data_IF_429984482747
#
_entry.id   IF_429984482747
#
_cell.length_a   1.000
_cell.length_b   1.000
_cell.length_c   1.000
_cell.angle_alpha   90.00
_cell.angle_beta   90.00
_cell.angle_gamma   90.00
#
_symmetry.space_group_name_H-M   'P 1'
#
loop_
_entity.id
_entity.type
_entity.pdbx_description
1 polymer ?
#
# COMPACT_ATOMS: atom_id res chain seq x y z
N UNK A 1 -19.84 -11.97 6.26
CA UNK A 1 -19.47 -12.12 5.05
C UNK A 1 -18.82 -11.15 4.53
N UNK A 2 -17.30 -11.12 3.93
CA UNK A 2 -17.22 -10.30 3.21
C UNK A 2 -17.80 -10.37 1.86
N UNK A 3 -18.32 -8.93 0.73
CA UNK A 3 -18.37 -9.41 -0.59
C UNK A 3 -17.92 -9.07 -1.47
N UNK A 4 -16.74 -9.75 -1.80
CA UNK A 4 -15.81 -9.70 -2.61
C UNK A 4 -16.56 -9.54 -4.28
N UNK A 5 -17.45 -10.30 -4.22
CA UNK A 5 -17.99 -9.97 -5.77
C UNK A 5 -18.30 -8.95 -5.91
N UNK A 6 -19.41 -7.55 -5.08
CA UNK A 6 -19.53 -6.44 -4.77
C UNK A 6 -18.44 -5.78 -5.24
N UNK A 7 -16.66 -6.06 -4.42
CA UNK A 7 -15.85 -5.30 -4.62
C UNK A 7 -14.95 -5.68 -6.05
N UNK A 8 -15.41 -6.84 -6.74
CA UNK A 8 -14.61 -6.91 -8.06
C UNK A 8 -15.70 -6.22 -8.95
N UNK A 9 -16.62 -6.06 -8.65
CA UNK A 9 -17.76 -5.26 -9.76
C UNK A 9 -17.49 -3.45 -9.54
N UNK A 10 -17.75 -3.33 -8.48
CA UNK A 10 -16.62 -1.74 -8.18
C UNK A 10 -15.42 -1.51 -8.89
N UNK A 11 -14.26 -2.44 -8.80
CA UNK A 11 -13.29 -1.88 -9.20
C UNK A 11 -13.17 -2.23 -10.67
N UNK A 12 -13.90 -2.80 -11.79
CA UNK A 12 -13.58 -2.98 -12.84
C UNK A 12 -14.64 -1.73 -13.34
N UNK A 13 -15.84 -1.21 -12.73
CA UNK A 13 -16.15 -0.16 -12.92
C UNK A 13 -15.48 0.75 -13.09
N UNK A 14 -14.31 1.26 -12.24
CA UNK A 14 -13.71 2.06 -11.63
C UNK A 14 -12.16 2.74 -12.67
N UNK A 15 -11.78 1.21 -13.02
CA UNK A 15 -10.69 1.07 -13.76
C UNK A 15 -11.11 -0.47 -14.54
N UNK A 16 -10.96 0.48 -15.79
CA UNK A 16 -11.36 -0.25 -17.13
C UNK A 16 -10.55 -1.13 -17.58
N UNK A 17 -9.42 -1.12 -17.28
CA UNK A 17 -8.35 -1.14 -17.75
C UNK A 17 -8.42 -3.23 -17.17
N UNK A 18 -9.20 -3.14 -15.98
CA UNK A 18 -9.15 -4.48 -15.22
C UNK A 18 -10.11 -4.83 -15.78
N UNK A 19 -10.03 -6.60 -16.05
CA UNK A 19 -11.43 -7.72 -16.64
C UNK A 19 -11.91 -8.37 -15.48
N UNK A 20 -12.82 -8.36 -15.06
CA UNK A 20 -13.76 -9.18 -14.17
C UNK A 20 -13.57 -10.54 -14.02
N UNK A 21 -13.94 -11.52 -15.25
CA UNK A 21 -13.88 -12.47 -14.71
C UNK A 21 -12.20 -13.18 -14.07
N UNK A 22 -11.33 -13.12 -14.39
CA UNK A 22 -10.19 -13.49 -13.63
C UNK A 22 -10.18 -13.48 -12.67
N UNK A 23 -10.47 -11.78 -11.94
CA UNK A 23 -10.74 -11.32 -10.40
C UNK A 23 -11.27 -12.11 -9.67
N UNK A 24 -12.81 -12.30 -10.64
CA UNK A 24 -14.55 -13.26 -9.57
C UNK A 24 -13.66 -14.80 -9.36
N UNK A 25 -12.87 -15.28 -10.49
CA UNK A 25 -12.37 -16.46 -10.73
C UNK A 25 -11.52 -16.74 -9.63
N UNK A 26 -10.60 -15.87 -9.06
CA UNK A 26 -9.49 -16.06 -8.36
C UNK A 26 -10.11 -15.43 -6.73
N UNK A 27 -11.25 -14.55 -6.62
CA UNK A 27 -11.69 -14.35 -5.27
C UNK A 27 -12.08 -15.40 -4.85
N UNK A 28 -13.16 -16.11 -5.62
CA UNK A 28 -13.82 -17.32 -5.73
C UNK A 28 -13.04 -18.20 -5.34
N UNK A 29 -11.98 -18.74 -5.55
CA UNK A 29 -10.71 -19.69 -5.25
C UNK A 29 -10.39 -19.61 -3.40
N UNK A 30 -9.91 -18.64 -3.56
CA UNK A 30 -9.32 -18.01 -2.37
C UNK A 30 -10.43 -17.85 -1.10
N UNK A 31 -12.10 -17.87 -1.43
CA UNK A 31 -12.85 -17.68 -0.44
C UNK A 31 -12.98 -19.33 -0.53
N UNK A 32 -12.58 -19.90 -1.34
CA UNK A 32 -13.10 -21.23 -1.10
C UNK A 32 -11.78 -22.09 0.07
N UNK A 33 -10.95 -22.08 -0.58
CA UNK A 33 -9.77 -22.88 0.13
C UNK A 33 -9.07 -21.66 0.99
N UNK A 34 -9.09 -20.49 0.91
CA UNK A 34 -8.16 -19.66 2.10
C UNK A 34 -8.90 -18.58 2.35
N UNK A 35 -10.32 -18.81 3.09
CA UNK A 35 -11.22 -17.44 3.72
C UNK A 35 -10.62 -16.36 4.57
N UNK A 36 -9.61 -17.11 5.23
CA UNK A 36 -8.64 -16.81 6.35
C UNK A 36 -7.87 -15.26 5.80
N UNK A 37 -7.61 -15.61 4.69
CA UNK A 37 -6.89 -14.74 3.77
C UNK A 37 -7.38 -13.51 2.92
N UNK A 38 -8.74 -13.65 2.63
CA UNK A 38 -9.38 -13.36 1.44
C UNK A 38 -9.28 -11.05 1.77
N UNK A 39 -9.69 -10.95 3.58
CA UNK A 39 -9.88 -9.91 3.73
C UNK A 39 -8.58 -9.04 3.26
N UNK A 40 -7.36 -9.16 3.61
CA UNK A 40 -6.03 -8.81 3.67
C UNK A 40 -5.68 -8.92 2.02
N UNK A 41 -6.32 -9.95 1.64
CA UNK A 41 -5.88 -9.95 -0.20
C UNK A 41 -6.58 -8.95 -0.99
N UNK A 42 -7.73 -8.73 -0.40
CA UNK A 42 -8.41 -7.47 -1.31
C UNK A 42 -8.03 -6.15 -0.97
N UNK A 43 -7.16 -6.35 0.28
CA UNK A 43 -6.83 -4.78 0.71
C UNK A 43 -5.46 -4.60 0.38
N UNK A 44 -4.58 -5.75 -0.29
CA UNK A 44 -3.43 -5.38 -1.12
C UNK A 44 -4.22 -5.18 -2.65
N UNK A 45 -4.78 -6.02 -3.18
CA UNK A 45 -5.38 -5.42 -4.72
C UNK A 45 -5.70 -4.43 -4.62
N UNK A 46 -6.78 -3.90 -4.13
CA UNK A 46 -7.21 -2.53 -3.65
C UNK A 46 -6.27 -1.21 -4.54
N UNK A 47 -5.13 -1.32 -3.41
CA UNK A 47 -3.91 -0.94 -3.36
C UNK A 47 -3.49 -0.42 -4.63
N UNK A 48 -3.29 -1.85 -5.43
CA UNK A 48 -2.46 -2.16 -6.39
C UNK A 48 -3.45 -1.83 -7.76
N UNK A 49 -4.54 -1.69 -7.12
CA UNK A 49 -6.21 -1.25 -8.68
C UNK A 49 -5.52 0.46 -8.60
N UNK A 50 -5.66 0.85 -7.48
CA UNK A 50 -5.69 2.73 -7.40
C UNK A 50 -4.09 2.78 -8.19
N UNK A 51 -2.95 2.06 -8.16
CA UNK A 51 -1.71 2.32 -9.13
C UNK A 51 -2.12 2.17 -11.09
N UNK A 52 -3.56 1.65 -10.68
CA UNK A 52 -4.06 1.76 -12.61
C UNK A 52 -3.18 0.64 -13.38
N UNK A 53 -2.52 -0.28 -12.42
CA UNK A 53 -1.86 -1.20 -13.17
C UNK A 53 -2.82 -2.39 -13.90
N UNK A 54 -2.18 -3.22 -14.57
CA UNK A 54 -3.40 -4.14 -15.13
C UNK A 54 -3.57 -5.79 -14.19
N UNK A 55 -4.45 -6.42 -15.24
CA UNK A 55 -5.41 -7.07 -13.92
C UNK A 55 -4.18 -8.56 -13.77
N UNK A 56 -3.24 -8.35 -14.15
CA UNK A 56 -2.10 -9.65 -13.76
C UNK A 56 -1.45 -9.25 -12.33
N UNK A 57 -1.04 -7.73 -12.62
CA UNK A 57 -0.76 -7.38 -11.43
C UNK A 57 -1.36 -7.39 -10.09
N UNK A 58 -3.20 -6.90 -10.06
CA UNK A 58 -4.16 -7.11 -9.30
C UNK A 58 -4.10 -8.73 -8.93
N UNK A 59 -3.96 -9.53 -9.48
CA UNK A 59 -4.13 -11.15 -9.75
C UNK A 59 -2.76 -11.68 -8.40
N UNK A 60 -1.85 -10.78 -8.71
CA UNK A 60 -0.28 -11.23 -8.07
C UNK A 60 -1.21 -10.30 -6.34
N UNK A 61 -1.33 -9.56 -6.32
CA UNK A 61 -1.46 -8.75 -5.47
C UNK A 61 -2.42 -9.75 -4.19
N UNK A 62 -3.59 -10.41 -5.23
CA UNK A 62 -4.46 -11.52 -4.32
C UNK A 62 -3.65 -12.52 -3.81
N UNK A 63 -2.77 -12.81 -4.55
CA UNK A 63 -2.22 -14.06 -4.20
C UNK A 63 -1.03 -14.00 -3.38
N UNK A 64 -0.58 -12.63 -3.18
CA UNK A 64 0.86 -12.37 -2.28
C UNK A 64 0.74 -12.78 -0.74
N UNK A 65 -0.19 -12.98 -0.41
CA UNK A 65 -0.31 -13.58 0.94
C UNK A 65 -0.30 -15.57 0.71
N UNK A 66 -0.77 -15.99 0.36
CA UNK A 66 -1.01 -17.14 0.05
C UNK A 66 0.63 -17.61 -0.73
N UNK A 67 1.43 -17.24 -1.11
CA UNK A 67 3.12 -17.30 -1.47
C UNK A 67 3.60 -16.86 -0.12
N UNK A 68 3.29 -15.90 0.41
CA UNK A 68 4.27 -15.52 1.42
C UNK A 68 3.85 -16.25 2.21
N UNK A 69 3.28 -17.19 3.24
CA UNK A 69 2.65 -17.90 3.80
C UNK A 69 2.86 -19.54 3.49
N UNK A 70 3.16 -19.59 2.38
CA UNK A 70 3.65 -21.19 1.73
C UNK A 70 2.24 -21.96 1.61
N UNK A 71 1.45 -21.32 1.61
CA UNK A 71 -0.18 -22.40 1.52
C UNK A 71 -0.29 -22.35 -0.02
N UNK A 72 0.47 -22.11 -1.02
CA UNK A 72 0.14 -23.25 -2.81
C UNK A 72 1.57 -23.07 -3.57
N UNK A 73 1.56 -23.92 -4.11
CA UNK A 73 2.69 -24.18 -5.35
C UNK A 73 2.64 -23.36 -5.96
N UNK A 74 3.65 -23.34 -6.92
CA UNK A 74 3.75 -22.46 -8.02
C UNK A 74 2.85 -22.85 -9.19
N UNK A 75 2.71 -23.99 -9.13
CA UNK A 75 2.01 -25.44 -10.84
C UNK A 75 0.61 -24.60 -10.17
N UNK A 76 -0.35 -24.81 -8.71
CA UNK A 76 -1.41 -24.40 -8.44
C UNK A 76 -1.93 -23.12 -8.72
N UNK A 77 -0.81 -22.26 -8.33
CA UNK A 77 -0.88 -20.84 -8.68
C UNK A 77 -1.03 -20.56 -10.51
N UNK A 78 0.13 -20.87 -11.17
CA UNK A 78 -0.08 -20.70 -12.73
C UNK A 78 -1.49 -21.46 -13.13
N UNK A 79 -2.23 -22.27 -12.28
CA UNK A 79 -3.45 -22.79 -13.05
C UNK A 79 -4.57 -22.01 -12.90
N UNK A 80 -4.66 -20.84 -11.59
CA UNK A 80 -5.30 -19.74 -10.87
C UNK A 80 -5.39 -18.96 -11.46
N UNK A 81 -4.45 -17.90 -11.68
CA UNK A 81 -3.89 -16.94 -11.98
C UNK A 81 -2.99 -16.69 -13.52
N UNK A 82 -2.79 -17.35 -13.88
CA UNK A 82 -2.04 -17.71 -15.25
C UNK A 82 -0.50 -17.38 -14.67
N UNK A 83 0.31 -17.75 -16.00
CA UNK A 83 1.74 -17.49 -15.76
C UNK A 83 2.55 -16.30 -15.36
N UNK A 84 1.85 -15.03 -16.23
CA UNK A 84 2.64 -13.78 -15.57
C UNK A 84 2.26 -13.43 -14.77
N UNK A 85 0.49 -13.36 -13.84
CA UNK A 85 0.81 -12.89 -12.35
C UNK A 85 1.42 -13.46 -11.52
N UNK A 86 1.24 -15.09 -11.41
CA UNK A 86 2.22 -16.48 -11.10
C UNK A 86 3.58 -15.41 -10.84
N UNK A 87 4.47 -15.07 -11.76
CA UNK A 87 5.62 -14.63 -11.93
C UNK A 87 5.95 -13.21 -11.41
N UNK A 88 4.88 -12.74 -11.41
CA UNK A 88 5.04 -11.16 -10.74
C UNK A 88 4.94 -11.53 -9.01
N UNK A 89 4.25 -12.48 -8.59
CA UNK A 89 3.61 -12.76 -7.09
C UNK A 89 4.99 -13.52 -6.42
N UNK A 90 5.67 -13.97 -7.43
CA UNK A 90 7.17 -14.85 -7.09
C UNK A 90 8.01 -13.84 -6.91
N UNK A 91 7.88 -12.81 -7.65
CA UNK A 91 9.46 -11.95 -7.64
C UNK A 91 8.80 -11.04 -6.81
N UNK A 92 7.99 -10.36 -6.11
CA UNK A 92 7.57 -9.28 -5.17
C UNK A 92 7.66 -10.37 -3.93
N UNK A 93 7.58 -11.90 -3.81
CA UNK A 93 7.70 -12.45 -2.79
C UNK A 93 9.07 -13.10 -2.23
N UNK A 94 10.13 -12.76 -3.48
CA UNK A 94 11.71 -12.92 -3.54
C UNK A 94 12.24 -11.68 -2.92
N UNK A 95 11.76 -10.51 -3.11
CA UNK A 95 11.95 -9.18 -2.22
C UNK A 95 11.67 -9.31 -1.60
N UNK A 96 10.32 -10.02 -0.50
CA UNK A 96 10.23 -10.02 1.10
C UNK A 96 11.30 -10.75 1.56
N UNK A 97 11.96 -11.74 1.35
CA UNK A 97 12.86 -12.29 2.09
C UNK A 97 14.31 -11.53 2.24
N UNK A 98 14.63 -10.47 1.60
CA UNK A 98 15.35 -9.74 1.64
C UNK A 98 15.22 -8.58 2.53
N UNK A 99 14.20 -8.51 3.34
CA UNK A 99 14.19 -7.31 4.28
C UNK A 99 14.54 -7.75 5.64
N UNK A 100 14.88 -7.00 6.28
CA UNK A 100 16.31 -6.34 7.10
C UNK A 100 15.37 -7.18 8.60
N UNK A 101 14.10 -7.09 8.70
CA UNK A 101 13.33 -7.87 9.23
C UNK A 101 13.47 -9.17 10.18
N UNK A 102 13.93 -9.89 8.91
CA UNK A 102 14.69 -11.65 9.37
C UNK A 102 15.72 -11.81 9.98
N UNK A 103 16.49 -10.80 10.33
CA UNK A 103 17.79 -11.22 10.95
C UNK A 103 17.50 -10.54 12.51
N UNK A 104 17.94 -11.74 13.25
CA UNK A 104 17.46 -12.11 14.46
C UNK A 104 19.16 -11.20 15.45
N UNK A 105 18.50 -11.21 16.82
CA UNK A 105 18.95 -10.17 17.49
C UNK A 105 20.39 -10.42 18.43
N UNK A 106 20.96 -10.08 16.70
CA UNK A 106 22.58 -10.22 17.36
C UNK A 106 23.13 -8.77 16.94
N UNK A 107 24.54 -8.38 17.73
CA UNK A 107 24.92 -7.13 17.57
C UNK A 107 26.49 -7.43 16.52
N UNK A 108 25.82 -7.17 15.00
CA UNK A 108 26.74 -7.06 14.05
C UNK A 108 26.64 -5.66 13.53
N UNK A 109 27.03 -4.89 13.74
CA UNK A 109 26.62 -3.73 12.76
C UNK A 109 27.16 -3.13 11.46
N UNK A 110 28.52 -3.98 11.32
CA UNK A 110 28.79 -3.55 9.68
C UNK A 110 28.50 -4.33 8.98
N UNK A 111 28.23 -5.99 9.20
CA UNK A 111 27.48 -7.04 8.30
C UNK A 111 26.43 -6.71 7.78
N UNK A 112 25.45 -5.89 8.86
CA UNK A 112 23.65 -5.25 8.56
C UNK A 112 23.75 -4.07 7.55
N UNK A 113 25.03 -3.19 7.50
CA UNK A 113 24.84 -2.47 6.67
C UNK A 113 25.54 -2.94 5.04
N UNK A 114 26.23 -4.09 5.19
CA UNK A 114 26.34 -4.46 3.67
C UNK A 114 25.39 -5.03 3.37
N UNK A 115 24.53 -6.14 4.26
CA UNK A 115 23.18 -7.00 3.55
C UNK A 115 22.56 -5.89 2.83
N UNK A 116 22.19 -4.27 3.66
CA UNK A 116 21.14 -3.24 3.52
C UNK A 116 21.41 -3.19 2.09
N UNK A 117 22.76 -2.63 1.57
CA UNK A 117 23.25 -2.24 0.36
C UNK A 117 22.76 -3.57 -0.59
N UNK A 118 23.26 -4.45 -0.24
CA UNK A 118 22.71 -5.53 -1.62
C UNK A 118 21.38 -6.02 -1.57
N UNK A 119 20.66 -5.65 -0.33
CA UNK A 119 19.14 -6.09 -0.20
C UNK A 119 18.65 -4.69 -1.24
N UNK A 120 19.20 -3.56 -1.35
CA UNK A 120 18.36 -2.60 -2.12
C UNK A 120 18.98 -2.59 -3.73
N UNK A 121 20.23 -3.29 -3.62
CA UNK A 121 21.13 -3.26 -4.83
C UNK A 121 20.26 -4.42 -5.49
N UNK A 122 19.35 -5.08 -5.10
CA UNK A 122 18.67 -6.48 -5.71
C UNK A 122 17.77 -5.96 -6.09
N UNK A 123 16.45 -5.49 -5.04
CA UNK A 123 15.55 -4.75 -5.14
C UNK A 123 15.69 -3.84 -6.52
N UNK A 124 16.45 -2.96 -6.85
CA UNK A 124 16.91 -2.23 -8.15
C UNK A 124 16.91 -2.97 -9.28
N UNK A 125 17.74 -4.10 -9.18
CA UNK A 125 17.48 -5.06 -10.42
C UNK A 125 16.31 -6.13 -10.54
N UNK A 126 15.81 -6.44 -10.01
CA UNK A 126 14.94 -6.80 -10.53
C UNK A 126 13.43 -5.25 -10.79
N UNK A 127 13.76 -4.34 -10.53
CA UNK A 127 12.89 -3.39 -10.89
C UNK A 127 13.63 -3.20 -12.27
N UNK A 128 14.08 -3.35 -12.79
CA UNK A 128 15.19 -3.07 -13.65
C UNK A 128 14.20 -4.24 -15.13
N UNK A 129 13.54 -5.49 -14.86
CA UNK A 129 13.01 -6.35 -15.22
C UNK A 129 11.51 -6.02 -15.37
N UNK A 130 10.48 -5.42 -14.40
CA UNK A 130 9.51 -5.34 -14.05
C UNK A 130 9.30 -4.34 -12.93
N UNK A 131 9.02 -3.17 -13.45
CA UNK A 131 8.23 -2.03 -12.72
C UNK A 131 7.16 -2.42 -12.08
N UNK A 132 6.31 -3.21 -12.19
CA UNK A 132 4.97 -3.65 -11.88
C UNK A 132 5.79 -4.46 -10.09
N UNK A 133 6.28 -5.22 -10.41
CA UNK A 133 7.22 -5.69 -8.87
C UNK A 133 7.52 -4.59 -8.07
N UNK A 134 7.90 -3.86 -8.24
CA UNK A 134 8.41 -2.35 -7.49
C UNK A 134 6.84 -1.96 -7.30
N UNK A 135 6.30 -1.37 -7.75
CA UNK A 135 4.77 -0.98 -7.58
C UNK A 135 4.09 -2.10 -6.59
N UNK A 136 4.02 -3.38 -6.48
CA UNK A 136 3.01 -4.22 -5.64
C UNK A 136 3.54 -4.48 -4.60
N UNK A 137 5.10 -4.05 -4.28
CA UNK A 137 5.88 -4.76 -3.25
C UNK A 137 5.70 -2.94 -2.30
N UNK A 138 5.63 -1.86 -3.16
CA UNK A 138 5.34 -0.79 -2.34
C UNK A 138 4.14 -0.37 -1.35
N UNK A 139 3.10 -1.05 -2.75
CA UNK A 139 1.55 -1.55 -1.79
C UNK A 139 1.75 -2.36 -0.57
N UNK A 140 1.77 -2.91 -0.68
CA UNK A 140 2.45 -4.56 0.52
C UNK A 140 3.10 -3.37 1.56
N UNK A 141 4.03 -2.66 1.57
CA UNK A 141 4.91 -2.01 2.43
C UNK A 141 3.91 -1.03 3.14
N UNK A 142 3.09 -0.47 2.26
CA UNK A 142 2.10 0.28 2.65
C UNK A 142 1.16 0.16 3.67
N UNK A 143 0.54 -1.29 3.32
CA UNK A 143 -0.32 -1.99 3.97
C UNK A 143 0.28 -2.45 5.16
N UNK A 144 1.49 -3.01 5.34
CA UNK A 144 2.61 -3.34 6.35
C UNK A 144 2.54 -2.60 7.51
N UNK A 145 2.32 -1.08 7.03
CA UNK A 145 2.85 -0.17 7.99
C UNK A 145 0.95 0.28 8.48
N UNK A 146 0.04 0.39 7.91
CA UNK A 146 -1.57 0.13 7.87
C UNK A 146 -1.93 -0.88 9.52
N UNK A 147 -0.92 -1.54 9.06
CA UNK A 147 -1.44 -2.74 9.95
C UNK A 147 -0.15 -2.83 11.45
N UNK A 148 0.64 -2.81 11.15
CA UNK A 148 1.95 -2.02 12.28
C UNK A 148 1.54 -1.42 13.93
N UNK A 149 0.03 -0.69 13.49
CA UNK A 149 -0.44 -0.35 14.59
C UNK A 149 -0.93 -0.93 15.70
N UNK A 150 -1.23 -2.20 15.61
CA UNK A 150 -1.27 -3.55 16.55
C UNK A 150 -0.07 -4.42 17.30
N UNK A 151 0.67 -4.19 16.28
CA UNK A 151 2.20 -4.60 16.66
C UNK A 151 2.92 -3.89 17.77
N UNK A 152 3.97 -5.06 18.49
CA UNK A 152 4.89 -4.49 19.78
C UNK A 152 5.90 -3.43 18.93
N UNK A 153 6.07 -2.65 19.85
CA UNK A 153 6.71 -1.16 19.44
C UNK A 153 8.18 -1.39 18.67
N UNK A 154 8.71 -2.22 19.07
CA UNK A 154 9.77 -2.72 18.71
C UNK A 154 10.01 -2.77 17.15
N UNK A 155 9.31 -3.90 17.26
CA UNK A 155 8.37 -4.22 15.63
C UNK A 155 7.71 -3.38 14.55
N UNK A 156 6.70 -2.15 15.67
CA UNK A 156 6.56 -1.32 14.35
C UNK A 156 7.51 -0.32 14.17
N UNK A 157 8.48 0.02 15.11
CA UNK A 157 9.46 0.95 14.77
C UNK A 157 10.57 0.50 13.53
N UNK A 158 11.18 -0.64 13.61
CA UNK A 158 11.47 -1.57 12.40
C UNK A 158 10.83 -1.21 11.16
N UNK A 159 9.58 -1.65 11.12
CA UNK A 159 8.61 -1.79 9.45
C UNK A 159 8.98 -0.20 9.09
N UNK A 160 8.65 0.52 10.58
CA UNK A 160 8.65 2.15 10.24
C UNK A 160 10.16 2.57 9.58
N UNK A 161 10.77 2.36 9.92
CA UNK A 161 12.03 2.55 9.43
C UNK A 161 12.60 2.58 8.44
N UNK A 162 12.49 1.08 8.17
CA UNK A 162 12.53 0.88 6.78
C UNK A 162 11.89 0.89 5.42
N UNK A 163 10.29 1.84 6.10
CA UNK A 163 10.01 1.97 5.16
C UNK A 163 10.38 3.58 4.56
N UNK A 164 10.55 4.06 5.84
CA UNK A 164 10.84 5.73 5.35
C UNK A 164 12.58 5.81 4.82
N UNK A 165 13.32 4.72 5.24
CA UNK A 165 14.57 4.81 4.56
C UNK A 165 14.90 4.33 3.40
N UNK A 166 13.92 3.51 2.96
CA UNK A 166 13.94 2.51 1.89
C UNK A 166 12.77 2.96 0.75
N UNK A 167 11.39 2.55 1.38
CA UNK A 167 10.62 2.29 0.30
C UNK A 167 10.01 3.68 -0.07
N UNK A 168 10.00 4.63 0.84
CA UNK A 168 9.69 6.23 0.30
C UNK A 168 10.46 6.66 -0.45
N UNK A 169 11.80 6.55 -0.71
CA UNK A 169 12.91 7.03 -1.41
C UNK A 169 12.57 6.32 -2.88
N UNK A 170 12.26 5.05 -3.17
CA UNK A 170 11.88 4.05 -4.31
C UNK A 170 10.76 5.04 -4.79
N UNK A 171 9.27 4.72 -3.74
CA UNK A 171 8.08 5.42 -4.77
C UNK A 171 8.22 6.72 -5.30
N UNK A 172 9.56 7.68 -4.47
CA UNK A 172 9.81 8.61 -4.66
C UNK A 172 10.54 9.07 -6.67
N UNK A 173 11.34 7.99 -6.54
CA UNK A 173 11.79 7.96 -7.86
C UNK A 173 11.11 7.09 -9.17
N UNK A 174 10.20 6.44 -8.62
CA UNK A 174 9.09 5.26 -9.49
C UNK A 174 8.30 7.12 -9.96
N UNK A 175 8.15 7.89 -8.98
CA UNK A 175 6.84 9.05 -9.56
C UNK A 175 5.25 8.60 -8.68
N UNK A 176 5.60 7.53 -8.05
CA UNK A 176 4.23 6.96 -7.16
C UNK A 176 3.82 7.70 -5.80
N UNK A 177 3.66 8.85 -6.04
CA UNK A 177 3.80 9.95 -4.83
C UNK A 177 2.75 9.89 -3.68
N UNK A 178 1.33 9.25 -4.11
CA UNK A 178 0.82 8.70 -2.61
C UNK A 178 1.19 7.82 -2.11
N UNK A 179 1.36 6.41 -2.75
CA UNK A 179 2.63 5.43 -1.23
C UNK A 179 3.35 6.20 -0.63
N UNK A 180 4.07 7.57 -1.82
CA UNK A 180 5.18 7.80 -0.69
C UNK A 180 4.81 8.91 0.06
N UNK A 181 3.95 9.49 0.08
CA UNK A 181 3.62 10.46 1.17
C UNK A 181 2.67 9.77 2.46
N UNK A 182 2.33 8.45 1.96
CA UNK A 182 1.31 7.30 2.97
C UNK A 182 2.85 6.60 3.83
N UNK A 183 3.45 6.42 3.17
CA UNK A 183 4.64 5.83 3.51
C UNK A 183 6.11 6.52 4.95
N UNK A 184 5.79 8.11 4.01
CA UNK A 184 6.55 8.80 4.87
C UNK A 184 5.71 9.20 6.28
N UNK A 185 4.52 9.21 6.30
CA UNK A 185 3.09 9.72 7.32
C UNK A 185 3.17 8.75 8.22
N UNK A 186 3.03 7.64 7.88
CA UNK A 186 3.11 6.46 8.86
C UNK A 186 4.14 5.96 9.37
N UNK A 187 5.37 6.65 8.92
CA UNK A 187 6.88 6.22 9.18
C UNK A 187 7.00 7.64 10.43
N UNK A 188 6.68 8.76 10.08
CA UNK A 188 7.11 9.44 10.74
C UNK A 188 5.99 9.71 12.54
N UNK A 189 4.56 9.18 11.99
CA UNK A 189 3.88 8.46 12.99
C UNK A 189 4.53 7.78 14.07
N UNK A 190 5.24 6.47 13.63
CA UNK A 190 5.41 5.66 14.37
C UNK A 190 7.09 5.40 14.68
N UNK A 191 7.69 6.70 14.09
CA UNK A 191 9.29 6.57 14.84
C UNK A 191 9.08 8.05 15.72
N UNK A 192 8.32 9.07 15.61
CA UNK A 192 8.54 10.19 15.96
C UNK A 192 6.86 10.67 16.49
N UNK A 193 6.54 10.22 17.11
CA UNK A 193 4.80 10.00 17.26
C UNK A 193 4.82 11.65 18.31
N UNK A 194 5.96 12.22 19.11
CA UNK A 194 5.94 13.36 19.71
C UNK A 194 5.79 15.02 18.72
N UNK A 195 6.40 14.61 17.39
CA UNK A 195 6.19 15.40 16.78
C UNK A 195 5.61 15.45 15.25
N UNK A 196 5.10 13.97 15.35
CA UNK A 196 3.49 13.88 14.37
C UNK A 196 2.75 14.68 15.53
N UNK A 197 1.85 14.28 16.59
CA UNK A 197 1.21 14.97 16.82
C UNK A 197 1.35 16.35 16.95
N UNK A 198 2.38 17.24 17.51
CA UNK A 198 2.64 18.33 17.38
C UNK A 198 2.01 18.84 16.17
N UNK A 199 2.60 18.31 14.80
CA UNK A 199 1.71 19.14 13.74
C UNK A 199 0.40 18.34 13.22
N UNK A 200 -0.32 17.53 13.36
CA UNK A 200 -1.46 17.24 13.86
C UNK A 200 -2.33 18.35 14.17
N UNK A 201 -1.60 18.71 15.37
CA UNK A 201 -2.37 19.52 16.19
C UNK A 201 -2.45 20.84 15.46
N UNK A 202 -1.58 21.84 15.10
CA UNK A 202 -1.03 22.84 14.16
C UNK A 202 -2.22 22.81 13.13
N UNK A 203 -1.93 22.00 12.18
CA UNK A 203 -2.64 21.36 10.79
C UNK A 203 -4.25 21.43 11.30
N UNK A 204 -4.83 21.13 12.56
CA UNK A 204 -6.53 21.53 12.79
C UNK A 204 -6.79 22.83 13.18
N UNK A 205 -5.45 23.04 14.07
CA UNK A 205 -5.96 24.54 14.46
C UNK A 205 -6.34 25.88 12.87
N UNK A 206 -5.04 25.47 12.51
CA UNK A 206 -5.14 26.17 11.04
C UNK A 206 -6.30 25.91 10.16
N UNK A 207 -6.80 24.56 10.00
CA UNK A 207 -7.83 23.60 9.28
C UNK A 207 -9.34 24.67 9.96
N UNK A 208 -9.49 24.72 11.04
CA UNK A 208 -10.54 25.55 11.79
C UNK A 208 -10.74 26.65 11.57
N UNK A 209 -9.11 27.52 11.48
CA UNK A 209 -9.75 28.64 11.66
C UNK A 209 -10.03 29.30 9.81
N UNK A 210 -9.32 28.66 8.62
CA UNK A 210 -9.70 28.86 7.75
C UNK A 210 -11.39 28.18 6.93
N UNK A 211 -11.87 27.17 7.82
CA UNK A 211 -13.59 27.16 7.96
C UNK A 211 -14.24 28.29 8.42
N UNK A 212 -13.81 28.83 9.44
CA UNK A 212 -13.56 30.09 10.18
C UNK A 212 -14.02 30.94 9.21
N UNK A 213 -12.78 31.49 8.52
CA UNK A 213 -12.80 32.53 7.65
C UNK A 213 -13.67 32.09 6.03
N UNK A 214 -13.93 30.77 5.77
CA UNK A 214 -14.89 30.37 4.48
C UNK A 214 -16.00 31.06 5.01
N UNK A 215 -16.52 30.99 6.00
CA UNK A 215 -18.14 30.81 6.63
C UNK A 215 -17.89 32.16 6.35
N UNK A 216 -17.64 33.12 7.06
CA UNK A 216 -17.72 34.54 7.42
C UNK A 216 -17.89 35.24 6.08
N UNK A 217 -16.58 34.67 4.86
CA UNK A 217 -17.01 35.07 3.36
C UNK A 217 -17.84 35.00 2.82
N UNK A 218 -18.43 33.62 3.07
CA UNK A 218 -19.38 33.45 2.73
C UNK A 218 -20.77 33.81 3.05
N UNK A 219 -21.13 34.10 4.30
CA UNK A 219 -22.17 35.08 4.78
C UNK A 219 -22.17 36.43 4.46
N UNK A 220 -21.04 37.39 4.19
CA UNK A 220 -20.76 38.27 3.83
C UNK A 220 -20.90 38.34 2.53
N UNK A 221 -21.00 37.37 1.64
CA UNK A 221 -21.11 37.56 -0.09
C UNK A 221 -22.51 37.11 -0.22
N UNK A 222 -23.39 36.64 0.88
CA UNK A 222 -24.47 36.30 0.34
C UNK A 222 -25.81 37.66 0.97
N UNK A 223 -24.78 38.53 2.02
CA UNK A 223 -25.30 39.27 2.26
C UNK A 223 -25.58 40.81 1.28
N UNK A 224 -24.32 40.96 0.63
CA UNK A 224 -23.86 41.48 -0.59
C UNK A 224 -24.70 41.92 -1.74
N UNK A 225 -25.22 40.60 -2.05
CA UNK A 225 -26.11 39.70 -3.15
C UNK A 225 -27.10 39.96 -2.63
N UNK A 226 -27.59 39.65 -1.50
CA UNK A 226 -28.95 40.19 -0.92
C UNK A 226 -29.97 41.67 -0.83
N UNK A 227 -28.70 42.62 -0.12
CA UNK A 227 -28.70 43.67 -0.54
C UNK A 227 -29.15 43.90 -1.99
N UNK A 228 -28.62 43.46 -3.14
CA UNK A 228 -28.70 43.95 -4.28
C UNK A 228 -29.66 42.97 -5.34
N UNK A 229 -30.48 42.56 -4.48
CA UNK A 229 -31.58 41.78 -5.06
C UNK A 229 -31.34 40.99 -5.76
N UNK A 230 -30.38 40.01 -5.47
CA UNK A 230 -30.16 38.40 -6.26
C UNK A 230 -29.53 37.71 -5.07
N UNK A 231 -30.56 36.32 -5.21
CA UNK A 231 -30.75 35.35 -4.74
C UNK A 231 -29.51 34.42 -5.05
N UNK A 232 -28.71 34.03 -3.99
CA UNK A 232 -27.64 32.79 -4.73
C UNK A 232 -28.51 31.51 -3.56
#
# INVERSE_FOLDING_TARGET
TLDWAAWVTRIVAEYPQLTAQPLMDCCAWIQQQHADQLAVSLELAELVAELRLDTASVLAALAYRLVRTERVSKADLQTQIGAEATELVFSVAAMATTSLLEMSDSPMLAKEQQSQVENVKRMLASMIDDARVAAIKLAERVLALRQAKDYEPQRRQRIAQEAGSIFSPLANRLGIWHLKWELEDLSLRYLREDIYLGIAKQLSQKRQQREQQVAAMTEHVVALLGDQGISA
#
